data_IF_298183989722
#
_entry.id   IF_298183989722
#
_cell.length_a   1.000
_cell.length_b   1.000
_cell.length_c   1.000
_cell.angle_alpha   90.00
_cell.angle_beta   90.00
_cell.angle_gamma   90.00
#
_symmetry.space_group_name_H-M   'P 1'
#
loop_
_entity.id
_entity.type
_entity.pdbx_description
1 polymer ?
#
# COMPACT_ATOMS: atom_id res chain seq x y z
N UNK A 1 -14.04 -21.20 -8.79
CA UNK A 1 -14.91 -21.24 -9.64
C UNK A 1 -16.17 -21.03 -8.92
N UNK A 2 -17.36 -20.86 -9.52
CA UNK A 2 -18.59 -20.20 -8.51
C UNK A 2 -18.49 -19.22 -7.34
N UNK A 3 -17.50 -18.24 -7.40
CA UNK A 3 -17.30 -16.82 -6.76
C UNK A 3 -18.62 -16.26 -6.76
N UNK A 4 -18.93 -16.32 -7.98
CA UNK A 4 -19.64 -15.25 -8.46
C UNK A 4 -21.36 -15.55 -8.09
N UNK A 5 -21.68 -16.49 -8.28
CA UNK A 5 -23.03 -17.44 -7.63
C UNK A 5 -23.34 -16.96 -6.41
N UNK A 6 -22.39 -17.09 -5.28
CA UNK A 6 -22.25 -16.71 -4.08
C UNK A 6 -22.43 -14.97 -3.22
N UNK A 7 -22.01 -14.43 -4.41
CA UNK A 7 -22.21 -12.64 -4.55
C UNK A 7 -23.62 -12.52 -4.90
N UNK A 8 -24.20 -13.49 -5.88
CA UNK A 8 -25.51 -12.90 -6.60
C UNK A 8 -26.53 -12.44 -5.37
N UNK A 9 -27.40 -11.35 -5.79
CA UNK A 9 -28.55 -11.02 -4.78
C UNK A 9 -27.79 -10.43 -3.12
N UNK A 10 -26.38 -10.63 -3.55
CA UNK A 10 -25.87 -9.78 -1.75
C UNK A 10 -25.90 -8.40 -2.37
N UNK A 11 -25.94 -7.35 -0.84
CA UNK A 11 -25.54 -5.73 -0.99
C UNK A 11 -24.11 -5.86 -0.87
N UNK A 12 -23.19 -6.86 0.96
CA UNK A 12 -21.84 -6.47 0.42
C UNK A 12 -21.78 -8.09 1.19
N UNK A 13 -20.36 -8.19 0.76
CA UNK A 13 -19.46 -9.62 0.81
C UNK A 13 -18.12 -8.29 1.66
N UNK A 14 -18.37 -8.86 3.09
CA UNK A 14 -16.85 -9.08 3.65
C UNK A 14 -16.05 -9.83 4.00
N UNK A 15 -14.63 -9.64 3.29
CA UNK A 15 -13.64 -10.27 3.60
C UNK A 15 -12.84 -9.67 4.86
N UNK A 16 -13.02 -10.61 6.01
CA UNK A 16 -12.64 -9.96 6.95
C UNK A 16 -11.00 -11.25 7.11
N UNK A 17 -10.29 -10.14 7.89
CA UNK A 17 -8.93 -10.61 8.32
C UNK A 17 -8.06 -11.32 7.21
N UNK A 18 -8.06 -10.14 6.18
CA UNK A 18 -7.01 -11.20 4.82
C UNK A 18 -5.87 -11.15 5.47
N UNK A 19 -4.96 -11.77 5.34
CA UNK A 19 -3.42 -12.53 5.29
C UNK A 19 -3.07 -11.66 4.24
N UNK A 20 -1.64 -11.17 4.61
CA UNK A 20 -0.75 -10.81 3.58
C UNK A 20 -0.67 -11.66 2.52
N UNK A 21 -0.79 -11.06 1.08
CA UNK A 21 -0.94 -11.13 -0.87
C UNK A 21 -0.48 -10.49 -1.35
N UNK A 22 0.02 -10.56 -2.30
CA UNK A 22 0.65 -9.84 -3.42
C UNK A 22 -0.25 -9.91 -4.82
N UNK A 23 -1.04 -8.93 -4.67
CA UNK A 23 -1.74 -9.16 -5.92
C UNK A 23 -0.95 -8.96 -7.28
N UNK A 24 -1.16 -10.12 -7.96
CA UNK A 24 -0.66 -10.29 -9.26
C UNK A 24 -1.35 -9.52 -10.55
N UNK A 25 -2.61 -9.30 -10.39
CA UNK A 25 -3.57 -8.95 -11.35
C UNK A 25 -4.70 -8.31 -11.00
N UNK A 26 -4.72 -6.77 -11.57
CA UNK A 26 -6.26 -5.98 -11.19
C UNK A 26 -7.50 -6.22 -12.31
N UNK A 27 -7.19 -6.83 -12.93
CA UNK A 27 -8.27 -7.51 -14.81
C UNK A 27 -9.59 -7.81 -13.54
N UNK A 28 -9.34 -8.97 -12.44
CA UNK A 28 -10.60 -9.56 -12.02
C UNK A 28 -11.66 -8.44 -10.84
N UNK A 29 -10.36 -7.79 -10.34
CA UNK A 29 -11.17 -6.65 -9.61
C UNK A 29 -11.77 -5.43 -10.26
N UNK A 30 -11.28 -4.77 -11.43
CA UNK A 30 -11.68 -4.15 -12.31
C UNK A 30 -12.99 -4.77 -13.06
N UNK A 31 -13.14 -5.61 -13.44
CA UNK A 31 -14.30 -6.32 -13.72
C UNK A 31 -15.78 -5.98 -12.65
N UNK A 32 -15.16 -7.07 -11.55
CA UNK A 32 -16.17 -6.87 -10.81
C UNK A 32 -16.88 -5.44 -10.34
N UNK A 33 -15.92 -4.21 -10.22
CA UNK A 33 -16.53 -3.18 -10.00
C UNK A 33 -16.87 -2.31 -11.17
N UNK A 34 -16.76 -2.79 -11.99
CA UNK A 34 -16.79 -1.95 -13.52
C UNK A 34 -18.83 -2.21 -13.63
N UNK A 35 -19.15 -2.78 -13.33
CA UNK A 35 -21.03 -3.11 -13.43
C UNK A 35 -20.73 -3.91 -14.81
N UNK A 36 -20.25 -4.73 -15.10
CA UNK A 36 -20.25 -5.28 -16.22
C UNK A 36 -21.29 -7.09 -15.92
N UNK A 37 -21.46 -7.72 -17.43
CA UNK A 37 -21.97 -8.96 -16.72
C UNK A 37 -21.16 -9.70 -16.54
N UNK A 38 -21.19 -10.52 -15.51
CA UNK A 38 -20.28 -11.86 -15.11
C UNK A 38 -21.04 -13.30 -15.56
N UNK A 39 -20.19 -14.15 -15.94
CA UNK A 39 -20.37 -15.44 -16.16
C UNK A 39 -21.09 -16.02 -15.28
N UNK A 40 -22.14 -16.04 -14.60
CA UNK A 40 -23.03 -17.05 -13.02
C UNK A 40 -22.57 -18.29 -13.05
N UNK A 41 -21.88 -19.55 -13.03
CA UNK A 41 -22.03 -21.01 -12.66
C UNK A 41 -22.01 -21.24 -11.48
N UNK A 42 -22.88 -22.08 -11.01
CA UNK A 42 -23.68 -22.93 -10.18
C UNK A 42 -23.29 -24.32 -10.45
N UNK A 43 -22.90 -24.86 -9.30
CA UNK A 43 -22.38 -26.65 -9.09
C UNK A 43 -24.59 -27.55 -10.08
N UNK A 44 -23.81 -28.16 -11.04
CA UNK A 44 -24.77 -28.93 -11.83
C UNK A 44 -26.04 -27.89 -12.31
N UNK A 45 -25.89 -26.86 -12.75
CA UNK A 45 -26.62 -26.02 -13.39
C UNK A 45 -26.02 -25.16 -14.34
N UNK A 46 -27.02 -24.81 -15.55
CA UNK A 46 -26.00 -24.11 -16.91
C UNK A 46 -25.85 -22.65 -16.45
N UNK A 47 -24.10 -22.26 -16.96
CA UNK A 47 -23.81 -20.87 -16.62
C UNK A 47 -24.95 -19.58 -17.37
N UNK A 48 -25.22 -18.62 -16.94
CA UNK A 48 -25.85 -17.68 -17.32
C UNK A 48 -25.50 -16.62 -16.95
N UNK A 49 -25.07 -15.36 -18.00
CA UNK A 49 -24.99 -13.60 -17.59
C UNK A 49 -25.67 -13.21 -16.74
N UNK A 50 -24.59 -12.77 -15.87
CA UNK A 50 -25.97 -11.85 -14.63
C UNK A 50 -25.00 -10.56 -14.42
N UNK A 51 -25.40 -9.61 -13.78
CA UNK A 51 -24.84 -8.52 -13.21
C UNK A 51 -24.63 -8.70 -11.90
N UNK A 52 -23.16 -8.28 -11.22
CA UNK A 52 -23.18 -8.93 -9.45
C UNK A 52 -23.14 -7.10 -9.13
N UNK A 53 -23.73 -6.65 -8.40
CA UNK A 53 -23.63 -5.38 -7.79
C UNK A 53 -23.08 -5.65 -5.92
N UNK A 54 -23.06 -6.73 -5.53
CA UNK A 54 -22.37 -6.49 -4.64
C UNK A 54 -20.62 -5.78 -3.88
N UNK A 55 -21.04 -5.11 -2.82
CA UNK A 55 -19.78 -4.13 -2.84
C UNK A 55 -18.87 -4.84 -1.45
N UNK A 56 -17.47 -5.38 -2.12
CA UNK A 56 -16.65 -5.89 -1.50
C UNK A 56 -16.11 -5.01 -0.62
N UNK A 57 -16.22 -5.40 0.39
CA UNK A 57 -15.45 -5.04 2.09
C UNK A 57 -13.75 -5.88 2.54
N UNK A 58 -12.69 -5.25 2.74
CA UNK A 58 -11.93 -5.82 3.11
C UNK A 58 -11.70 -5.56 4.24
N UNK A 59 -11.40 -6.25 5.08
CA UNK A 59 -10.22 -5.86 6.62
C UNK A 59 -9.21 -6.61 6.30
N UNK A 60 -8.12 -5.81 7.21
CA UNK A 60 -6.49 -6.30 6.89
C UNK A 60 -5.67 -5.65 7.89
N UNK A 61 -4.68 -6.52 8.51
CA UNK A 61 -3.85 -5.47 9.30
C UNK A 61 -2.70 -5.52 8.46
N UNK A 62 -2.73 -5.70 7.06
CA UNK A 62 -1.66 -4.87 6.57
C UNK A 62 -2.47 -4.74 5.14
N UNK A 63 -1.99 -4.10 4.10
CA UNK A 63 -2.40 -4.10 2.67
C UNK A 63 -1.86 -4.88 1.61
N UNK A 64 -2.38 -5.60 0.81
CA UNK A 64 -1.59 -6.29 0.31
C UNK A 64 -0.97 -5.54 -1.03
N UNK A 65 0.51 -6.08 -1.03
CA UNK A 65 1.60 -6.19 -1.73
C UNK A 65 0.60 -6.01 -3.10
N UNK A 66 1.56 -5.36 -4.14
CA UNK A 66 1.49 -5.20 -5.41
C UNK A 66 2.68 -5.47 -6.52
N UNK A 67 2.50 -5.77 -7.64
CA UNK A 67 3.58 -5.27 -9.14
C UNK A 67 3.69 -3.80 -9.42
N UNK A 68 4.60 -3.48 -9.90
CA UNK A 68 5.21 -1.70 -10.12
C UNK A 68 3.90 -1.38 -11.33
N UNK A 69 3.74 -2.54 -12.20
CA UNK A 69 2.50 -2.39 -13.27
C UNK A 69 1.26 -1.76 -12.46
N UNK A 70 0.33 -2.45 -11.40
CA UNK A 70 -0.30 -2.12 -10.67
C UNK A 70 -0.32 -0.81 -10.04
N UNK A 71 1.27 -0.48 -9.59
CA UNK A 71 0.92 1.20 -8.81
C UNK A 71 0.82 2.35 -9.44
N UNK A 72 1.19 2.48 -11.20
CA UNK A 72 0.50 2.70 -11.96
C UNK A 72 -0.71 2.91 -12.81
N UNK A 73 -1.95 1.79 -11.82
CA UNK A 73 -2.93 1.28 -13.01
C UNK A 73 -3.99 2.69 -12.30
N UNK A 74 -4.15 4.05 -12.84
CA UNK A 74 -5.22 4.59 -12.51
C UNK A 74 -6.55 3.80 -12.28
N UNK A 75 -6.98 3.22 -13.08
CA UNK A 75 -8.55 2.47 -13.31
C UNK A 75 -8.37 1.39 -12.00
N UNK A 76 -7.68 0.57 -11.85
CA UNK A 76 -7.25 -0.07 -9.82
C UNK A 76 -7.41 0.69 -9.58
N UNK A 77 -6.39 1.82 -8.84
CA UNK A 77 -6.70 3.14 -7.47
C UNK A 77 -8.24 3.56 -7.63
N UNK A 78 -8.75 3.93 -8.70
CA UNK A 78 -9.73 5.39 -8.67
C UNK A 78 -11.09 4.24 -7.91
N UNK A 79 -10.87 2.70 -7.77
CA UNK A 79 -12.38 2.22 -7.71
C UNK A 79 -11.97 1.53 -6.14
N UNK A 80 -10.97 2.04 -5.21
CA UNK A 80 -10.93 1.74 -3.71
C UNK A 80 -11.35 2.93 -3.24
N UNK A 81 -12.15 2.67 -1.85
CA UNK A 81 -12.14 3.68 -0.51
C UNK A 81 -11.16 2.96 0.22
N UNK A 82 -10.19 3.67 0.53
CA UNK A 82 -9.53 3.12 1.51
C UNK A 82 -9.26 4.03 2.97
N UNK A 83 -9.49 3.46 3.54
CA UNK A 83 -10.01 3.47 5.33
C UNK A 83 -8.38 3.07 6.13
N UNK A 84 -7.97 4.18 6.89
CA UNK A 84 -6.84 3.80 7.47
C UNK A 84 -7.39 3.82 9.22
N UNK A 85 -6.96 3.17 9.72
CA UNK A 85 -6.73 3.27 11.70
C UNK A 85 -5.70 2.76 11.89
N UNK A 86 -5.30 4.00 12.22
CA UNK A 86 -3.68 4.30 12.94
C UNK A 86 -3.65 3.62 14.15
N UNK A 87 -4.56 3.63 15.53
CA UNK A 87 -4.15 3.41 16.45
C UNK A 87 -4.63 1.72 16.67
N UNK A 88 -3.90 1.42 17.49
CA UNK A 88 -3.93 0.40 18.43
C UNK A 88 -4.19 0.37 19.83
N UNK A 89 -5.66 -1.01 19.78
CA UNK A 89 -5.80 -0.25 21.17
C UNK A 89 -6.16 -1.43 22.11
N UNK A 90 -5.42 -1.92 23.14
CA UNK A 90 -5.78 -2.47 23.58
C UNK A 90 -7.37 -3.51 23.75
N UNK A 91 -7.42 -5.06 23.69
CA UNK A 91 -8.38 -5.72 24.50
C UNK A 91 -9.27 -4.93 25.61
N UNK A 92 -10.50 -4.22 25.40
CA UNK A 92 -11.07 -4.26 26.07
C UNK A 92 -12.59 -4.67 26.33
N UNK A 93 -13.12 -6.24 27.21
CA UNK A 93 -14.06 -6.26 27.32
C UNK A 93 -15.11 -5.14 27.91
N UNK A 94 -14.83 -4.72 28.85
CA UNK A 94 -15.74 -3.60 29.67
C UNK A 94 -15.83 -2.93 28.41
N UNK A 95 -15.67 -2.10 27.55
CA UNK A 95 -15.90 -1.51 26.53
C UNK A 95 -16.68 -1.58 25.57
N UNK A 96 -16.42 -3.09 25.07
CA UNK A 96 -17.67 -4.26 24.39
C UNK A 96 -18.45 -3.89 24.97
N UNK A 97 -18.94 -4.51 26.28
CA UNK A 97 -20.25 -4.11 26.70
C UNK A 97 -20.78 -2.93 26.59
N UNK A 98 -20.38 -2.39 27.25
CA UNK A 98 -20.79 -1.17 27.29
C UNK A 98 -20.97 -0.08 26.26
N UNK A 99 -20.43 -0.60 25.27
CA UNK A 99 -20.45 0.40 23.83
C UNK A 99 -21.56 -0.33 22.84
N UNK A 100 -21.57 -2.02 23.05
CA UNK A 100 -22.48 -2.76 22.06
C UNK A 100 -23.92 -2.60 22.58
N UNK A 101 -24.37 -1.81 23.37
CA UNK A 101 -25.94 -2.26 24.03
C UNK A 101 -26.76 -2.19 22.94
N UNK A 102 -27.91 -2.76 23.28
CA UNK A 102 -29.17 -2.57 22.27
C UNK A 102 -29.57 -0.88 21.57
N UNK A 103 -29.91 -0.17 23.07
CA UNK A 103 -29.68 1.47 22.85
C UNK A 103 -28.28 1.82 21.71
N UNK A 104 -27.08 1.48 22.13
CA UNK A 104 -26.06 2.46 20.87
C UNK A 104 -26.68 1.36 19.79
N UNK A 105 -26.76 0.46 19.61
CA UNK A 105 -27.19 -0.07 18.16
C UNK A 105 -28.43 0.59 17.74
N UNK A 106 -29.38 0.72 18.23
CA UNK A 106 -30.80 1.33 18.10
C UNK A 106 -30.17 2.66 17.30
N UNK A 107 -29.26 3.58 18.51
CA UNK A 107 -29.31 5.24 17.99
C UNK A 107 -28.48 5.07 16.51
N UNK A 108 -27.18 4.19 16.43
CA UNK A 108 -26.37 3.72 15.29
C UNK A 108 -27.21 3.59 14.32
N UNK A 109 -27.94 2.41 14.21
CA UNK A 109 -29.23 2.26 12.97
C UNK A 109 -29.88 3.45 12.65
N UNK A 110 -30.57 4.25 13.41
CA UNK A 110 -31.35 5.42 13.61
C UNK A 110 -30.12 6.48 12.53
N UNK A 111 -28.64 6.44 13.05
CA UNK A 111 -28.45 7.38 12.13
C UNK A 111 -27.68 7.16 10.76
N UNK A 112 -27.91 5.72 10.27
CA UNK A 112 -27.69 4.97 9.06
C UNK A 112 -29.18 5.20 7.88
N UNK A 113 -30.55 4.72 9.17
CA UNK A 113 -31.38 5.35 8.37
C UNK A 113 -31.31 7.02 7.86
N UNK A 114 -31.14 7.93 8.66
CA UNK A 114 -30.90 9.41 8.36
C UNK A 114 -30.06 9.96 6.61
N UNK A 115 -28.98 9.00 7.10
CA UNK A 115 -28.06 9.07 5.62
C UNK A 115 -28.19 8.68 4.88
N UNK A 116 -28.93 7.47 4.37
CA UNK A 116 -29.70 6.60 3.80
C UNK A 116 -31.19 7.83 2.84
N UNK A 117 -31.97 8.44 3.83
CA UNK A 117 -32.88 9.05 3.60
C UNK A 117 -32.37 10.12 2.57
N UNK A 118 -31.69 11.16 3.26
CA UNK A 118 -30.86 12.37 2.66
C UNK A 118 -30.13 11.64 1.31
N UNK A 119 -29.41 10.48 1.15
CA UNK A 119 -28.62 9.91 -0.14
C UNK A 119 -29.86 9.64 -1.11
N UNK A 120 -31.05 9.74 -0.80
CA UNK A 120 -32.29 9.42 -1.49
C UNK A 120 -33.11 10.79 -2.25
N UNK A 121 -32.98 11.58 -1.21
CA UNK A 121 -33.38 12.68 -1.51
C UNK A 121 -32.70 13.70 -2.91
N UNK A 122 -31.17 13.51 -2.50
CA UNK A 122 -29.97 14.07 -3.11
C UNK A 122 -30.17 13.66 -4.44
N UNK A 123 -30.37 12.64 -4.39
CA UNK A 123 -30.59 11.54 -6.04
C UNK A 123 -28.98 11.13 -5.97
N UNK A 124 -28.43 11.30 -5.47
CA UNK A 124 -26.84 11.07 -5.28
C UNK A 124 -25.74 10.68 -4.14
N UNK A 125 -24.91 9.80 -4.00
CA UNK A 125 -24.09 9.64 -2.75
C UNK A 125 -23.24 10.93 -2.88
N UNK A 126 -23.08 11.58 -1.47
CA UNK A 126 -22.59 12.68 -1.24
C UNK A 126 -21.21 12.03 -0.82
N UNK A 127 -20.48 11.06 -1.02
CA UNK A 127 -19.02 10.51 -0.88
C UNK A 127 -17.93 11.16 -1.45
N UNK A 128 -17.18 12.42 -1.21
CA UNK A 128 -16.52 13.12 -1.73
C UNK A 128 -15.28 11.66 -1.82
N UNK A 129 -15.26 11.17 -3.13
CA UNK A 129 -14.14 10.39 -3.96
C UNK A 129 -13.10 11.24 -3.94
N UNK A 130 -11.71 10.22 -2.74
CA UNK A 130 -11.00 10.87 -3.10
C UNK A 130 -10.22 10.36 -3.80
N UNK A 131 -9.27 11.22 -4.53
CA UNK A 131 -8.78 11.54 -5.79
C UNK A 131 -7.56 9.89 -5.75
N UNK A 132 -7.24 9.31 -6.86
CA UNK A 132 -6.48 7.93 -6.88
C UNK A 132 -5.41 8.08 -6.74
N UNK A 133 -4.18 8.82 -6.49
CA UNK A 133 -3.40 9.46 -5.85
C UNK A 133 -2.95 8.88 -4.63
N UNK A 134 -4.21 9.93 -3.86
CA UNK A 134 -4.58 9.80 -2.57
C UNK A 134 -4.61 8.44 -1.96
N UNK A 135 -5.49 8.20 -2.08
CA UNK A 135 -6.11 6.64 -2.17
C UNK A 135 -4.72 5.11 -2.25
N UNK A 136 -3.87 5.32 -3.25
CA UNK A 136 -2.41 4.93 -3.40
C UNK A 136 -1.77 5.39 -2.58
N UNK A 137 -0.95 6.61 -1.95
CA UNK A 137 -0.43 7.18 -1.15
C UNK A 137 -0.47 6.58 0.11
N UNK A 138 -2.12 5.95 0.84
CA UNK A 138 -2.66 6.17 2.28
C UNK A 138 -2.08 4.93 2.07
N UNK A 139 -2.04 3.98 0.93
CA UNK A 139 -2.37 2.51 1.01
C UNK A 139 -0.77 2.24 0.85
N UNK A 140 0.24 2.87 0.24
CA UNK A 140 1.59 2.71 0.35
C UNK A 140 2.17 2.72 1.57
N UNK A 141 1.83 3.88 2.26
CA UNK A 141 2.26 4.14 3.71
C UNK A 141 2.05 3.46 4.28
N UNK A 142 0.86 2.30 4.11
CA UNK A 142 0.22 1.15 5.41
C UNK A 142 1.09 -0.10 5.60
N UNK A 143 1.59 -0.23 3.68
CA UNK A 143 2.11 -1.66 3.41
C UNK A 143 3.01 -1.79 2.82
N UNK A 144 4.06 -0.23 3.07
CA UNK A 144 5.56 -0.36 2.40
C UNK A 144 6.07 0.74 3.27
N UNK A 145 6.78 -0.01 4.26
CA UNK A 145 7.91 1.10 5.25
C UNK A 145 8.61 1.80 4.46
N UNK A 146 9.31 1.20 3.56
CA UNK A 146 10.46 2.41 3.31
C UNK A 146 9.90 3.32 2.73
N UNK A 147 8.30 3.53 1.58
CA UNK A 147 7.95 4.71 1.84
C UNK A 147 7.33 5.51 2.54
N UNK A 148 7.20 5.20 3.19
CA UNK A 148 7.05 5.81 4.81
C UNK A 148 8.31 6.83 5.01
N UNK A 149 9.30 6.15 4.96
CA UNK A 149 10.85 6.57 5.21
C UNK A 149 11.24 8.05 4.38
N UNK A 150 11.18 7.06 3.55
CA UNK A 150 11.16 8.45 2.18
C UNK A 150 10.25 9.38 2.34
N UNK A 151 9.01 9.44 2.93
CA UNK A 151 8.12 11.10 2.60
C UNK A 151 8.92 11.56 3.74
N UNK A 152 9.35 10.56 5.22
CA UNK A 152 9.57 11.41 6.24
C UNK A 152 11.11 12.33 5.73
N UNK A 153 12.10 11.59 5.44
CA UNK A 153 13.57 11.79 5.06
C UNK A 153 14.04 12.14 3.81
N UNK A 154 13.15 12.52 3.11
CA UNK A 154 13.58 12.22 1.57
C UNK A 154 12.77 13.82 0.83
N UNK A 155 12.86 14.00 -0.56
CA UNK A 155 12.20 14.73 -1.21
C UNK A 155 12.35 14.26 -2.73
N UNK A 156 11.38 14.80 -3.38
CA UNK A 156 11.83 14.53 -4.65
C UNK A 156 12.21 14.70 -5.52
N UNK A 157 12.95 14.37 -6.81
CA UNK A 157 14.25 15.12 -7.43
C UNK A 157 15.57 14.42 -7.06
N UNK A 158 16.16 14.51 -7.74
CA UNK A 158 17.71 14.22 -8.02
C UNK A 158 17.70 12.65 -7.92
N UNK A 159 18.77 12.23 -8.23
CA UNK A 159 18.84 10.52 -8.68
C UNK A 159 20.47 9.76 -7.33
N UNK A 160 19.37 9.37 -6.31
CA UNK A 160 20.67 9.05 -5.51
C UNK A 160 20.54 7.20 -5.33
N UNK A 161 22.10 6.87 -5.20
CA UNK A 161 22.23 5.32 -5.01
C UNK A 161 22.79 5.26 -3.85
N UNK A 162 21.88 3.97 -3.76
CA UNK A 162 22.46 3.47 -1.73
C UNK A 162 22.77 2.07 -2.02
N UNK A 163 24.53 2.19 -1.35
CA UNK A 163 24.62 0.17 -0.59
C UNK A 163 23.37 0.11 0.02
N UNK A 164 23.00 -1.75 -0.42
CA UNK A 164 22.33 -1.87 0.29
C UNK A 164 21.75 -2.12 1.63
N UNK A 165 22.93 -2.54 2.15
CA UNK A 165 23.34 -2.65 3.69
C UNK A 165 23.09 -1.10 4.42
N UNK A 166 23.70 -0.41 3.75
CA UNK A 166 23.55 0.98 4.48
C UNK A 166 21.92 1.95 4.50
N UNK A 167 21.35 1.60 3.46
CA UNK A 167 20.16 1.88 3.07
C UNK A 167 18.56 1.16 4.14
N UNK A 168 19.58 -0.44 4.16
CA UNK A 168 18.93 -0.88 5.41
C UNK A 168 19.15 -0.79 6.99
N UNK A 169 20.34 -0.34 6.99
CA UNK A 169 20.41 0.30 8.62
C UNK A 169 19.80 1.44 8.77
N UNK A 170 19.91 2.46 7.57
CA UNK A 170 18.82 3.78 8.07
C UNK A 170 17.54 4.01 8.27
N UNK A 171 16.89 2.55 7.48
CA UNK A 171 15.77 2.44 7.21
C UNK A 171 15.21 1.54 9.14
N UNK A 172 16.34 0.68 9.67
CA UNK A 172 15.74 0.04 10.42
C UNK A 172 16.20 0.98 11.64
N UNK A 173 17.18 1.90 12.08
CA UNK A 173 17.39 3.21 12.90
C UNK A 173 16.21 4.17 12.87
N UNK A 174 15.40 4.04 11.43
CA UNK A 174 14.48 5.47 12.02
C UNK A 174 13.05 4.55 12.53
N UNK A 175 12.56 2.74 12.12
CA UNK A 175 11.91 2.56 12.78
C UNK A 175 11.73 2.19 14.49
N UNK A 176 12.92 2.39 14.78
CA UNK A 176 13.23 1.98 16.49
C UNK A 176 12.84 3.44 16.81
N UNK A 177 13.52 4.52 16.42
CA UNK A 177 13.52 6.07 16.45
C UNK A 177 12.22 6.23 16.89
N UNK A 178 10.98 5.87 15.84
CA UNK A 178 9.73 6.27 15.62
C UNK A 178 8.87 5.07 16.14
N UNK A 179 8.98 4.31 16.46
CA UNK A 179 8.17 2.67 17.56
C UNK A 179 7.79 2.19 16.38
N UNK A 180 7.83 2.06 14.87
CA UNK A 180 7.35 1.94 13.88
C UNK A 180 7.54 0.75 13.13
N UNK A 181 6.82 -0.34 12.55
CA UNK A 181 6.95 -1.17 11.32
C UNK A 181 8.39 -2.12 11.67
N UNK A 182 8.90 -2.72 12.82
CA UNK A 182 9.61 -3.75 12.70
C UNK A 182 9.46 -4.94 11.67
N UNK A 183 7.90 -4.91 12.49
CA UNK A 183 7.66 -6.18 11.60
C UNK A 183 7.40 -6.35 9.82
N UNK A 184 7.22 -4.85 9.40
CA UNK A 184 7.35 -4.86 7.97
C UNK A 184 8.57 -4.86 6.99
N UNK A 185 9.62 -4.96 8.13
CA UNK A 185 11.07 -5.02 7.91
C UNK A 185 11.52 -6.47 7.40
N UNK A 186 11.79 -5.75 6.11
CA UNK A 186 12.19 -7.76 5.28
C UNK A 186 13.98 -8.09 6.35
N UNK A 187 14.13 -9.39 6.49
CA UNK A 187 15.01 -10.24 7.47
C UNK A 187 16.14 -9.24 6.53
N UNK A 188 16.28 -9.60 5.47
CA UNK A 188 17.52 -8.87 4.71
C UNK A 188 17.90 -7.90 4.03
N UNK A 189 18.66 -7.14 3.59
CA UNK A 189 18.78 -5.62 3.32
C UNK A 189 18.83 -6.28 1.63
N UNK A 190 18.82 -7.20 1.08
CA UNK A 190 18.52 -7.79 -0.70
C UNK A 190 17.16 -7.45 -0.80
N UNK A 191 16.32 -8.02 0.30
CA UNK A 191 14.81 -8.43 0.06
C UNK A 191 13.91 -6.61 -0.05
N UNK A 192 14.73 -6.14 0.05
CA UNK A 192 14.48 -4.26 0.23
C UNK A 192 13.99 -3.95 -1.26
N UNK A 193 14.79 -4.72 -2.61
CA UNK A 193 14.35 -4.11 -3.46
C UNK A 193 12.91 -4.34 -4.03
N UNK A 194 11.84 -4.97 -4.10
CA UNK A 194 10.62 -4.83 -4.15
C UNK A 194 10.18 -3.34 -3.94
N UNK A 195 10.26 -2.86 -2.48
CA UNK A 195 9.57 -2.14 -2.08
C UNK A 195 10.07 -1.25 -2.74
N UNK A 196 11.73 -1.17 -2.99
CA UNK A 196 12.31 0.23 -3.81
C UNK A 196 11.89 0.43 -5.19
N UNK A 197 11.39 -0.48 -5.97
CA UNK A 197 10.11 -0.30 -7.18
C UNK A 197 9.24 -0.03 -6.84
N UNK A 198 8.52 -0.26 -6.05
CA UNK A 198 7.45 0.18 -5.91
C UNK A 198 7.42 1.83 -5.31
N UNK A 199 8.27 2.16 -4.62
CA UNK A 199 8.99 3.91 -4.64
C UNK A 199 9.67 4.33 -5.70
N UNK A 200 9.25 3.75 -6.97
CA UNK A 200 9.40 4.34 -8.13
C UNK A 200 11.56 4.12 -8.43
N UNK A 201 12.19 3.63 -7.54
CA UNK A 201 13.66 3.07 -7.68
C UNK A 201 13.83 1.74 -8.78
N UNK A 202 15.21 1.65 -8.62
CA UNK A 202 15.57 0.26 -9.27
C UNK A 202 16.23 -0.46 -8.07
N UNK A 203 15.30 -2.02 -7.72
CA UNK A 203 15.92 -2.41 -6.98
C UNK A 203 17.36 -3.56 -6.60
N UNK A 204 17.51 -3.08 -8.35
CA UNK A 204 19.42 -3.78 -8.09
C UNK A 204 19.85 -3.10 -9.05
N UNK A 205 20.97 -2.44 -8.74
CA UNK A 205 21.35 -2.01 -9.82
C UNK A 205 23.23 -2.04 -9.85
N UNK A 206 24.32 -1.81 -10.29
CA UNK A 206 25.86 -1.74 -10.11
C UNK A 206 25.83 -0.47 -10.26
N UNK A 207 26.55 0.38 -9.29
CA UNK A 207 27.66 1.49 -9.26
C UNK A 207 29.03 1.20 -8.19
N UNK A 208 29.46 2.09 -8.98
CA UNK A 208 31.03 2.41 -8.41
C UNK A 208 30.45 3.45 -7.05
N UNK A 209 31.53 3.22 -6.15
CA UNK A 209 31.36 4.05 -5.10
C UNK A 209 32.56 4.81 -4.33
N UNK A 210 32.48 5.95 -4.24
CA UNK A 210 33.91 7.00 -3.80
C UNK A 210 34.75 6.42 -3.20
N UNK A 211 33.82 6.09 -1.85
CA UNK A 211 34.60 5.66 -0.79
C UNK A 211 34.56 4.12 -0.48
N UNK A 212 34.67 3.27 -1.50
CA UNK A 212 34.38 1.85 -1.44
C UNK A 212 35.56 1.14 -2.40
N UNK A 213 36.88 2.03 -2.83
CA UNK A 213 37.79 1.85 -3.18
C UNK A 213 37.70 1.68 -4.91
N UNK A 214 36.55 2.53 -5.38
CA UNK A 214 36.62 2.76 -7.21
C UNK A 214 35.47 1.40 -7.14
N UNK A 215 35.27 -0.01 -6.80
CA UNK A 215 34.57 -1.03 -7.11
C UNK A 215 33.63 -1.39 -7.29
N UNK A 216 33.12 -1.90 -8.42
CA UNK A 216 31.19 -1.93 -8.44
C UNK A 216 30.56 -2.53 -7.69
N UNK A 217 29.79 -1.90 -6.97
CA UNK A 217 29.07 -2.75 -5.81
C UNK A 217 27.50 -3.18 -6.56
N UNK A 218 26.64 -3.63 -5.95
CA UNK A 218 25.14 -3.87 -5.85
C UNK A 218 24.31 -2.95 -5.11
N UNK A 219 23.64 -2.19 -5.80
CA UNK A 219 22.83 -0.95 -4.49
C UNK A 219 21.35 -0.64 -5.55
N UNK A 220 20.57 -0.05 -4.25
CA UNK A 220 19.27 0.56 -4.74
C UNK A 220 19.42 1.93 -5.38
N UNK A 221 18.54 2.25 -6.37
CA UNK A 221 18.53 3.48 -6.69
C UNK A 221 17.43 4.00 -6.63
N UNK A 222 17.00 5.09 -5.93
CA UNK A 222 15.87 6.23 -5.70
C UNK A 222 16.28 7.55 -6.24
N UNK A 223 14.99 7.92 -7.31
CA UNK A 223 14.43 9.26 -7.60
C UNK A 223 14.52 10.11 -6.16
N UNK A 224 14.98 10.35 -5.09
CA UNK A 224 14.65 11.03 -4.14
C UNK A 224 15.91 11.47 -4.07
N UNK A 225 16.00 12.90 -2.80
CA UNK A 225 17.36 13.49 -2.25
C UNK A 225 17.14 13.18 -0.65
N UNK A 226 18.08 13.46 0.24
CA UNK A 226 17.87 13.67 1.51
C UNK A 226 16.98 14.95 2.12
N UNK A 227 16.63 15.38 2.93
CA UNK A 227 15.97 16.21 3.16
C UNK A 227 17.65 16.79 4.59
N UNK A 228 17.78 18.39 4.10
CA UNK A 228 19.00 18.25 4.86
C UNK A 228 19.33 18.23 6.54
N UNK A 229 17.65 17.99 7.06
CA UNK A 229 17.15 18.27 8.24
C UNK A 229 17.47 16.81 8.66
N UNK A 230 17.41 15.78 7.95
CA UNK A 230 17.59 13.82 7.74
C UNK A 230 18.74 13.52 8.90
N UNK A 231 18.62 13.23 9.85
CA UNK A 231 19.74 12.52 10.68
C UNK A 231 20.04 11.15 10.79
N UNK A 232 19.31 10.53 9.57
CA UNK A 232 19.55 9.10 9.09
C UNK A 232 20.81 9.08 7.84
N UNK A 233 20.71 10.06 7.26
CA UNK A 233 22.13 10.26 5.91
C UNK A 233 23.54 9.76 6.71
N UNK A 234 23.42 9.62 7.88
CA UNK A 234 24.76 8.85 8.29
C UNK A 234 24.88 7.81 8.14
N UNK A 235 23.76 7.24 8.07
CA UNK A 235 23.87 5.82 8.11
C UNK A 235 24.36 5.38 6.10
N UNK A 236 24.24 6.37 5.53
CA UNK A 236 24.75 5.94 3.67
C UNK A 236 25.41 6.85 3.93
N UNK A 237 26.55 6.83 3.98
CA UNK A 237 27.87 7.69 4.04
C UNK A 237 28.58 7.47 2.26
N UNK A 238 27.69 6.52 1.53
CA UNK A 238 28.62 6.40 0.65
C UNK A 238 27.85 7.19 -0.70
N UNK A 239 28.99 7.71 -1.65
CA UNK A 239 28.29 8.46 -3.00
C UNK A 239 28.86 7.80 -4.26
N UNK A 240 27.90 7.76 -5.06
CA UNK A 240 27.85 6.87 -6.40
C UNK A 240 29.55 7.82 -7.01
N UNK A 241 30.13 6.90 -7.76
CA UNK A 241 31.32 7.78 -8.40
C UNK A 241 30.76 8.53 -9.73
N UNK A 242 30.82 9.53 -10.15
CA UNK A 242 30.27 10.13 -11.51
C UNK A 242 31.62 9.56 -12.35
N UNK A 243 31.10 9.75 -13.79
CA UNK A 243 32.07 9.10 -14.69
C UNK A 243 33.55 9.91 -14.78
N UNK A 244 33.47 11.26 -14.30
CA UNK A 244 34.70 12.10 -13.80
C UNK A 244 35.48 11.49 -13.41
N UNK A 245 34.75 11.06 -11.52
CA UNK A 245 35.69 10.53 -10.78
C UNK A 245 36.13 8.83 -11.19
N UNK A 246 35.42 8.51 -11.96
CA UNK A 246 36.25 7.06 -12.35
C UNK A 246 37.52 6.62 -13.44
N UNK A 247 37.44 8.15 -14.63
CA UNK A 247 38.66 8.53 -15.58
C UNK A 247 39.23 8.96 -14.79
N UNK A 248 39.72 9.86 -13.22
CA UNK A 248 40.58 10.62 -12.84
C UNK A 248 41.74 9.66 -11.80
N UNK A 249 40.51 8.59 -11.68
CA UNK A 249 41.52 7.51 -10.75
C UNK A 249 42.45 6.32 -12.26
N UNK A 250 41.89 6.52 -12.93
CA UNK A 250 43.00 5.91 -13.90
C UNK A 250 44.44 7.06 -14.57
N UNK A 251 44.59 7.64 -14.28
CA UNK A 251 45.35 8.61 -14.42
C UNK A 251 46.39 9.15 -13.14
#
# INVERSE_FOLDING_TARGET
>A
RFVMARKEGKILNLHDDLGYFKMGDTGRVKAMSGGYNHKIERKGKDGYDGRITTVDVYTANRPAGFNRNIYIDKAFWGRWYYVYFPNHFDQNDEFQKNTFTEENKSAFLNEVIKMIVEIRQEKHLVVQKEEWTEVRRKWMQAGNILYKFIEDNMVAGGRTSFIKDELFTALKAWCIDNKQGEDLLPQRSFDLGDMVELCGGIGDAQRVFKNKGLTSHHCFVLNYSWKPQSKYKKYCPSEAATDQDIITSYC
#
